data_IF_344843724398
#
_entry.id   IF_344843724398
#
_cell.length_a   1.000
_cell.length_b   1.000
_cell.length_c   1.000
_cell.angle_alpha   90.00
_cell.angle_beta   90.00
_cell.angle_gamma   90.00
#
_symmetry.space_group_name_H-M   'P 1'
#
loop_
_entity.id
_entity.type
_entity.pdbx_description
1 polymer ?
#
# COMPACT_ATOMS: atom_id res chain seq x y z
N UNK A 1 18.24 -3.20 -16.64
CA UNK A 1 19.41 -2.62 -15.76
C UNK A 1 20.29 -2.18 -16.84
N UNK A 2 20.45 -2.05 -18.10
CA UNK A 2 20.92 -1.83 -18.81
C UNK A 2 20.94 -0.45 -19.02
N UNK A 3 19.49 -0.08 -19.66
CA UNK A 3 19.20 1.52 -19.63
C UNK A 3 19.06 2.17 -18.10
N UNK A 4 19.24 1.68 -16.94
CA UNK A 4 19.62 2.37 -15.82
C UNK A 4 21.08 3.08 -15.64
N UNK A 5 22.07 1.82 -16.22
CA UNK A 5 23.41 2.56 -16.18
C UNK A 5 23.45 3.72 -17.16
N UNK A 6 23.43 3.03 -18.14
CA UNK A 6 23.46 4.26 -19.28
C UNK A 6 22.59 5.50 -19.11
N UNK A 7 21.76 5.61 -18.56
CA UNK A 7 20.80 6.90 -18.41
C UNK A 7 21.19 7.79 -17.03
N UNK A 8 22.04 6.48 -16.27
CA UNK A 8 22.73 7.36 -14.71
C UNK A 8 23.90 7.45 -15.44
N UNK A 9 24.82 7.49 -15.92
CA UNK A 9 26.31 7.57 -16.62
C UNK A 9 26.04 8.66 -17.25
N UNK A 10 25.16 9.10 -18.35
CA UNK A 10 24.66 10.44 -19.06
C UNK A 10 24.49 11.74 -18.56
N UNK A 11 23.70 11.42 -16.92
CA UNK A 11 22.92 12.19 -16.18
C UNK A 11 23.71 13.00 -14.82
N UNK A 12 24.82 11.86 -14.29
CA UNK A 12 26.00 11.96 -14.26
C UNK A 12 27.26 13.66 -14.74
N UNK A 13 27.18 12.55 -16.03
CA UNK A 13 28.05 13.67 -16.64
C UNK A 13 27.85 15.29 -17.23
N UNK A 14 26.41 15.71 -16.93
CA UNK A 14 25.75 16.78 -17.15
C UNK A 14 25.39 17.28 -16.16
N UNK A 15 25.41 17.21 -14.88
CA UNK A 15 25.43 17.52 -13.66
C UNK A 15 26.27 18.88 -13.52
N UNK A 16 25.59 19.94 -13.24
CA UNK A 16 25.98 21.36 -13.18
C UNK A 16 26.67 21.06 -12.02
N UNK A 17 28.60 21.35 -11.92
CA UNK A 17 29.34 22.04 -11.18
C UNK A 17 29.09 23.27 -10.50
N UNK A 18 28.84 23.31 -9.66
CA UNK A 18 29.08 24.78 -9.43
C UNK A 18 29.45 25.43 -9.26
N UNK A 19 29.48 27.25 -9.84
CA UNK A 19 30.66 28.18 -10.31
C UNK A 19 31.46 28.12 -8.67
N UNK A 20 30.93 28.12 -7.83
CA UNK A 20 31.27 28.25 -6.57
C UNK A 20 31.96 26.64 -6.05
N UNK A 21 32.97 26.43 -5.02
CA UNK A 21 33.15 25.16 -4.34
C UNK A 21 32.07 24.51 -3.86
N UNK A 22 31.19 23.46 -4.26
CA UNK A 22 29.82 23.51 -3.50
C UNK A 22 30.60 22.84 -2.33
N UNK A 23 30.15 22.90 -1.36
CA UNK A 23 30.46 22.76 0.13
C UNK A 23 30.23 21.30 -0.28
N UNK A 24 30.49 19.97 0.62
CA UNK A 24 30.69 18.41 0.52
C UNK A 24 29.06 18.06 0.48
N UNK A 25 28.59 18.60 1.10
CA UNK A 25 26.89 18.94 1.61
C UNK A 25 26.21 18.72 0.59
N UNK A 26 26.42 19.75 -0.65
CA UNK A 26 25.66 20.25 -1.21
C UNK A 26 25.92 19.67 -2.30
N UNK A 27 27.30 19.08 -2.83
CA UNK A 27 27.63 18.05 -3.72
C UNK A 27 26.94 16.85 -3.09
N UNK A 28 26.95 16.07 -2.47
CA UNK A 28 26.25 15.03 -2.24
C UNK A 28 24.89 14.90 -2.10
N UNK A 29 23.94 15.68 -1.55
CA UNK A 29 22.54 16.04 -2.07
C UNK A 29 22.24 16.07 -3.79
N UNK A 30 23.16 16.70 -4.25
CA UNK A 30 22.79 16.68 -5.51
C UNK A 30 22.70 15.33 -6.70
N UNK A 31 23.96 14.36 -6.23
CA UNK A 31 24.74 13.49 -6.30
C UNK A 31 23.40 12.53 -6.44
N UNK A 32 22.73 12.33 -4.79
CA UNK A 32 22.04 12.00 -3.58
C UNK A 32 20.74 11.90 -4.97
N UNK A 33 19.86 13.14 -5.31
CA UNK A 33 18.81 13.15 -6.23
C UNK A 33 18.82 12.95 -7.24
N UNK A 34 19.78 13.06 -8.06
CA UNK A 34 19.94 12.89 -9.83
C UNK A 34 20.17 11.25 -9.53
N UNK A 35 20.61 10.24 -8.87
CA UNK A 35 20.44 8.84 -8.30
C UNK A 35 18.74 8.33 -8.31
N UNK A 36 18.49 9.39 -7.35
CA UNK A 36 16.89 8.55 -6.97
C UNK A 36 16.23 9.53 -8.14
N UNK A 37 16.28 10.59 -8.63
CA UNK A 37 14.99 10.93 -9.82
C UNK A 37 15.41 9.93 -11.00
N UNK A 38 16.93 9.50 -11.45
CA UNK A 38 17.09 8.45 -12.45
C UNK A 38 16.56 7.21 -12.09
N UNK A 39 16.66 6.76 -10.96
CA UNK A 39 15.94 5.45 -10.92
C UNK A 39 14.49 5.41 -10.50
N UNK A 40 13.88 6.46 -10.49
CA UNK A 40 12.79 6.96 -10.28
C UNK A 40 12.25 6.60 -11.41
N UNK A 41 12.66 7.24 -12.95
CA UNK A 41 12.20 7.95 -14.17
C UNK A 41 12.15 6.37 -14.81
N UNK A 42 13.32 5.73 -14.33
CA UNK A 42 13.89 4.05 -15.14
C UNK A 42 13.05 3.31 -14.83
N UNK A 43 12.98 2.74 -13.04
CA UNK A 43 12.09 1.40 -12.53
C UNK A 43 11.07 2.11 -12.29
N UNK A 44 10.88 3.35 -12.23
CA UNK A 44 9.40 3.63 -11.65
C UNK A 44 8.94 3.81 -10.02
N UNK A 45 8.52 4.05 -9.39
CA UNK A 45 8.45 3.72 -7.84
C UNK A 45 7.73 2.45 -7.54
N UNK A 46 8.17 1.21 -7.13
CA UNK A 46 7.97 0.19 -6.76
C UNK A 46 6.18 -0.15 -5.91
N UNK A 47 5.65 -0.46 -6.27
CA UNK A 47 4.20 -0.28 -6.06
C UNK A 47 4.31 -1.14 -4.42
N UNK A 48 4.17 -0.92 -3.66
CA UNK A 48 4.39 -1.46 -2.52
C UNK A 48 2.60 -1.85 -1.87
N UNK A 49 3.03 -3.42 -2.72
CA UNK A 49 1.83 -4.60 -2.05
C UNK A 49 2.01 -4.68 -1.10
N UNK A 50 1.52 -4.00 -0.29
CA UNK A 50 1.59 -4.49 1.05
C UNK A 50 0.96 -5.74 0.47
N UNK A 51 0.77 -6.73 2.16
CA UNK A 51 -0.13 -7.93 1.97
C UNK A 51 -0.86 -7.82 2.79
N UNK A 52 -1.63 -7.06 3.24
CA UNK A 52 -2.50 -6.51 3.60
C UNK A 52 -3.99 -6.83 3.14
N UNK A 53 -4.95 -7.10 4.30
CA UNK A 53 -6.15 -8.40 4.36
C UNK A 53 -6.76 -7.67 2.87
N UNK A 54 -7.18 -5.92 2.80
CA UNK A 54 -7.85 -5.21 1.41
C UNK A 54 -7.61 -5.95 0.19
N UNK A 55 -5.98 -6.41 -0.19
CA UNK A 55 -5.81 -6.61 -1.89
C UNK A 55 -6.44 -8.02 -2.21
N UNK A 56 -6.54 -9.45 -1.50
CA UNK A 56 -7.24 -10.32 -1.73
C UNK A 56 -8.81 -10.08 -1.91
N UNK A 57 -9.43 -9.15 -0.98
CA UNK A 57 -10.40 -9.44 -0.73
C UNK A 57 -11.49 -7.78 -1.57
N UNK A 58 -10.63 -7.51 -2.19
CA UNK A 58 -11.18 -6.16 -3.09
C UNK A 58 -11.84 -6.06 -3.60
N UNK A 59 -12.74 -6.99 -4.13
CA UNK A 59 -13.66 -7.32 -5.11
C UNK A 59 -15.40 -7.49 -4.00
N UNK A 60 -14.78 -8.21 -3.30
CA UNK A 60 -16.30 -8.10 -1.99
C UNK A 60 -16.31 -7.00 -1.51
N UNK A 61 -14.96 -6.26 -0.90
CA UNK A 61 -15.10 -5.19 -0.36
C UNK A 61 -15.86 -4.30 -1.23
N UNK A 62 -15.43 -3.71 -2.35
CA UNK A 62 -15.88 -2.82 -3.53
C UNK A 62 -17.82 -3.15 -3.18
N UNK A 63 -18.26 -5.13 -3.82
CA UNK A 63 -19.68 -5.41 -3.87
C UNK A 63 -20.19 -4.91 -2.73
N UNK A 64 -19.99 -5.16 -1.33
CA UNK A 64 -20.54 -4.37 -0.06
C UNK A 64 -20.71 -3.23 0.12
N UNK A 65 -19.44 -2.36 -0.45
CA UNK A 65 -20.01 -0.84 -0.61
C UNK A 65 -20.57 -0.36 -1.70
N UNK A 66 -20.89 -1.23 -2.89
CA UNK A 66 -21.99 -0.70 -3.85
C UNK A 66 -22.90 -0.93 -2.97
N UNK A 67 -23.42 -2.09 -2.62
CA UNK A 67 -24.94 -2.21 -2.21
C UNK A 67 -25.07 -1.52 -1.13
N UNK A 68 -24.85 -0.78 -0.42
CA UNK A 68 -24.84 -0.07 0.69
C UNK A 68 -24.83 1.56 0.01
N UNK A 69 -24.20 1.88 -1.05
CA UNK A 69 -24.59 2.93 -1.79
C UNK A 69 -26.02 2.92 -2.36
N UNK A 70 -25.90 1.74 -2.97
CA UNK A 70 -27.67 1.90 -3.89
C UNK A 70 -28.12 2.19 -2.40
N UNK A 71 -28.64 1.90 -1.55
CA UNK A 71 -29.50 1.50 -0.33
C UNK A 71 -29.43 2.93 -0.17
N UNK A 72 -28.30 3.28 0.44
CA UNK A 72 -27.89 5.06 1.10
C UNK A 72 -28.92 6.11 -0.18
N UNK A 73 -28.85 5.82 -1.42
CA UNK A 73 -29.36 6.54 -2.49
C UNK A 73 -30.78 6.19 -2.30
N UNK A 74 -31.75 5.10 -2.09
CA UNK A 74 -32.77 4.41 -1.91
C UNK A 74 -33.24 5.39 -0.82
N UNK A 75 -32.15 5.51 0.27
CA UNK A 75 -32.93 6.03 1.82
C UNK A 75 -33.51 7.86 1.36
N UNK A 76 -32.15 8.07 0.86
CA UNK A 76 -32.53 9.91 0.51
C UNK A 76 -33.17 10.24 -0.63
N UNK A 77 -33.54 9.65 -1.70
CA UNK A 77 -34.60 9.68 -2.37
C UNK A 77 -36.38 9.31 -2.00
N UNK A 78 -36.13 8.56 -1.01
CA UNK A 78 -37.50 7.91 -0.10
C UNK A 78 -37.08 7.28 1.40
N UNK A 79 -36.97 8.45 2.04
CA UNK A 79 -37.15 8.25 3.77
C UNK A 79 -38.38 7.96 4.64
N UNK A 80 -38.46 6.48 3.98
CA UNK A 80 -39.28 5.86 4.73
C UNK A 80 -38.26 5.02 6.03
N UNK A 81 -39.48 4.53 6.78
CA UNK A 81 -38.67 3.48 8.11
C UNK A 81 -38.36 2.24 7.51
N UNK A 82 -39.01 2.25 6.25
CA UNK A 82 -38.59 0.53 5.82
C UNK A 82 -37.59 1.15 5.02
N UNK A 83 -37.19 2.04 4.58
CA UNK A 83 -36.14 2.29 3.52
C UNK A 83 -34.28 2.68 4.58
N UNK A 84 -34.75 3.02 5.65
CA UNK A 84 -33.94 3.93 7.28
C UNK A 84 -33.83 2.17 7.30
N UNK A 85 -34.90 1.29 7.63
CA UNK A 85 -34.25 -0.14 8.39
C UNK A 85 -33.59 -1.02 7.41
N UNK A 86 -33.60 -0.95 6.36
CA UNK A 86 -32.39 -1.34 5.18
C UNK A 86 -31.31 -1.41 4.83
N UNK A 87 -31.29 0.31 4.62
CA UNK A 87 -30.12 0.57 4.46
C UNK A 87 -29.13 0.63 5.91
N UNK A 88 -29.92 0.67 7.71
CA UNK A 88 -29.01 0.33 8.92
C UNK A 88 -28.54 -1.04 8.65
N UNK A 89 -29.57 -1.72 8.31
CA UNK A 89 -29.31 -3.52 8.19
C UNK A 89 -27.96 -3.76 7.10
N UNK A 90 -28.12 -3.45 5.94
CA UNK A 90 -26.88 -3.38 5.18
C UNK A 90 -25.24 -2.77 5.98
N UNK A 91 -25.54 -1.33 6.64
CA UNK A 91 -24.48 -0.69 7.24
C UNK A 91 -23.86 -1.94 8.01
N UNK A 92 -24.29 -2.58 8.72
CA UNK A 92 -24.52 -3.82 10.05
C UNK A 92 -23.49 -4.63 9.42
N UNK A 93 -24.11 -5.20 8.35
CA UNK A 93 -23.72 -6.39 7.73
C UNK A 93 -22.36 -6.05 7.18
N UNK A 94 -21.93 -4.90 6.46
CA UNK A 94 -20.53 -4.36 5.86
C UNK A 94 -19.88 -4.50 7.01
N UNK A 95 -19.64 -3.99 7.96
CA UNK A 95 -19.30 -3.33 8.97
C UNK A 95 -18.94 -4.73 9.71
N UNK A 96 -19.51 -6.06 9.93
CA UNK A 96 -19.37 -7.23 10.45
C UNK A 96 -18.75 -7.84 9.41
N UNK A 97 -18.58 -8.32 8.33
CA UNK A 97 -18.01 -8.33 6.97
C UNK A 97 -16.37 -7.98 6.81
N UNK A 98 -16.26 -6.63 6.70
CA UNK A 98 -14.93 -5.78 6.77
C UNK A 98 -14.39 -6.48 8.47
N UNK A 99 -15.00 -6.53 9.41
CA UNK A 99 -14.03 -7.23 11.23
C UNK A 99 -13.84 -8.84 10.45
N UNK A 100 -14.70 -9.29 10.15
CA UNK A 100 -14.44 -11.35 9.92
C UNK A 100 -13.44 -10.80 8.82
N UNK A 101 -12.84 -10.24 7.61
CA UNK A 101 -11.81 -10.30 6.70
C UNK A 101 -10.74 -9.59 7.43
N UNK A 102 -11.11 -9.13 8.12
CA UNK A 102 -9.66 -8.72 8.98
C UNK A 102 -9.15 -9.39 9.99
N UNK A 103 -10.03 -9.88 10.71
CA UNK A 103 -9.72 -10.62 11.75
C UNK A 103 -9.14 -12.08 11.48
N UNK A 104 -9.48 -12.85 10.12
CA UNK A 104 -9.05 -13.76 9.48
C UNK A 104 -7.49 -13.55 9.45
N UNK A 105 -7.31 -12.65 8.50
CA UNK A 105 -6.11 -12.08 8.11
C UNK A 105 -5.33 -12.42 9.29
N UNK A 106 -5.41 -11.37 10.38
CA UNK A 106 -4.57 -11.38 11.53
C UNK A 106 -4.36 -12.77 12.27
N UNK A 107 -5.11 -13.49 12.60
CA UNK A 107 -5.42 -14.94 12.83
C UNK A 107 -3.85 -15.29 11.82
N UNK A 108 -4.32 -15.62 10.07
CA UNK A 108 -3.54 -16.25 9.57
C UNK A 108 -2.00 -15.61 9.60
N UNK A 109 -1.52 -13.99 10.19
CA UNK A 109 -0.70 -13.45 10.00
C UNK A 109 -0.20 -13.96 11.39
N UNK A 110 -0.18 -14.43 12.92
CA UNK A 110 -0.04 -14.59 13.86
C UNK A 110 0.38 -16.07 13.42
N UNK A 111 -0.47 -16.85 12.96
CA UNK A 111 0.11 -18.29 12.71
C UNK A 111 1.70 -18.33 11.77
N UNK A 112 1.45 -17.57 11.14
CA UNK A 112 2.87 -17.46 9.94
C UNK A 112 4.18 -16.54 11.29
N UNK A 113 3.90 -15.84 11.89
CA UNK A 113 5.00 -15.30 12.09
C UNK A 113 5.34 -16.32 13.60
N UNK A 114 4.24 -16.97 14.53
CA UNK A 114 4.52 -18.00 15.02
C UNK A 114 5.38 -19.29 14.40
N UNK A 115 4.93 -19.89 13.13
CA UNK A 115 6.00 -20.81 12.23
C UNK A 115 7.16 -20.56 12.04
N UNK A 116 7.12 -19.15 11.55
CA UNK A 116 8.18 -18.82 11.39
C UNK A 116 9.20 -18.89 12.84
N UNK A 117 8.91 -18.51 13.95
CA UNK A 117 9.79 -18.63 14.78
C UNK A 117 10.21 -20.16 15.45
N UNK A 118 9.09 -20.70 15.00
CA UNK A 118 9.27 -22.10 15.48
C UNK A 118 9.95 -23.23 14.62
N UNK A 119 10.31 -22.56 13.86
CA UNK A 119 11.61 -22.88 12.63
C UNK A 119 12.68 -22.58 12.80
N UNK A 120 12.65 -21.46 13.54
CA UNK A 120 13.93 -20.41 13.49
C UNK A 120 14.16 -19.60 12.30
N UNK A 121 13.29 -19.10 11.49
CA UNK A 121 13.25 -18.60 10.68
C UNK A 121 13.65 -17.08 10.49
N UNK A 122 14.53 -16.60 11.40
CA UNK A 122 14.33 -15.23 11.83
C UNK A 122 14.22 -14.38 10.28
N UNK A 123 14.68 -14.70 9.07
CA UNK A 123 14.38 -13.69 7.79
C UNK A 123 12.86 -13.83 7.62
N UNK A 124 12.19 -14.98 8.00
CA UNK A 124 10.53 -14.52 7.22
C UNK A 124 10.32 -14.40 8.59
N UNK A 125 10.48 -14.61 9.91
CA UNK A 125 10.22 -13.92 10.97
C UNK A 125 9.86 -12.40 10.73
N UNK A 126 10.89 -11.44 10.80
CA UNK A 126 10.93 -10.10 10.20
C UNK A 126 10.43 -9.95 9.32
N UNK A 127 10.24 -10.71 8.05
CA UNK A 127 9.56 -10.15 6.96
C UNK A 127 7.88 -10.25 7.18
N UNK A 128 7.77 -11.02 7.52
CA UNK A 128 5.73 -11.59 8.58
C UNK A 128 5.79 -10.14 9.30
N UNK A 129 6.60 -9.60 10.46
CA UNK A 129 6.01 -8.66 11.32
C UNK A 129 5.83 -7.27 10.57
N UNK A 130 7.10 -6.82 9.62
CA UNK A 130 6.86 -5.85 8.89
C UNK A 130 5.91 -5.55 7.97
N UNK A 131 4.46 -6.93 7.57
CA UNK A 131 3.75 -6.75 6.53
C UNK A 131 2.68 -6.12 7.68
N UNK A 132 2.54 -6.29 9.31
CA UNK A 132 1.55 -5.71 10.56
C UNK A 132 1.91 -4.26 10.22
N UNK A 133 3.11 -3.93 10.52
CA UNK A 133 3.43 -2.24 10.31
C UNK A 133 3.94 -1.79 9.77
#
# INVERSE_FOLDING_TARGET
MCLLIISLANRLANLPVADADPSVEDGYCQLKNTVQSTALDILGRARRQHQDWFNDNDAAIKALRMEKSQLHQTYVNRPTAANKKTFCRSRRLEQKRLWEIQDAWMTHKAEEIQGNADRNEWKNFFAATKSVY
#
